data_IF_202849715277
#
_entry.id   IF_202849715277
#
_cell.length_a   1.000
_cell.length_b   1.000
_cell.length_c   1.000
_cell.angle_alpha   90.00
_cell.angle_beta   90.00
_cell.angle_gamma   90.00
#
_symmetry.space_group_name_H-M   'P 1'
#
loop_
_entity.id
_entity.type
_entity.pdbx_description
1 polymer ?
#
# COMPACT_ATOMS: atom_id res chain seq x y z
N UNK A 1 43.34 4.71 25.06
CA UNK A 1 41.93 5.31 24.96
C UNK A 1 42.07 5.58 23.08
N UNK A 2 42.88 6.64 22.64
CA UNK A 2 43.15 6.64 21.34
C UNK A 2 42.79 5.42 20.05
N UNK A 3 43.63 4.21 20.66
CA UNK A 3 43.91 3.02 19.82
C UNK A 3 42.31 2.22 19.39
N UNK A 4 41.64 2.41 20.50
CA UNK A 4 40.25 1.82 20.88
C UNK A 4 39.51 2.52 20.14
N UNK A 5 39.57 3.78 20.09
CA UNK A 5 38.86 4.39 19.56
C UNK A 5 38.74 4.58 17.80
N UNK A 6 40.24 4.60 17.23
CA UNK A 6 40.80 4.39 15.91
C UNK A 6 40.02 2.94 15.59
N UNK A 7 40.10 1.91 16.09
CA UNK A 7 39.79 0.34 15.94
C UNK A 7 37.75 0.13 15.86
N UNK A 8 37.31 0.68 16.83
CA UNK A 8 35.81 0.89 16.35
C UNK A 8 35.46 2.21 14.93
N UNK A 9 36.03 3.07 14.85
CA UNK A 9 35.98 3.63 13.79
C UNK A 9 36.33 3.20 12.19
N UNK A 10 37.52 2.33 12.81
CA UNK A 10 37.68 1.20 11.28
C UNK A 10 37.06 0.04 11.18
N UNK A 11 36.25 -0.37 12.40
CA UNK A 11 35.46 -1.97 11.93
C UNK A 11 34.55 -1.08 11.67
N UNK A 12 33.87 0.10 11.85
CA UNK A 12 32.26 0.60 11.73
C UNK A 12 32.65 1.10 10.12
N UNK A 13 33.32 1.86 9.56
CA UNK A 13 33.84 2.11 8.32
C UNK A 13 33.74 0.66 7.50
N UNK A 14 34.57 -0.37 8.06
CA UNK A 14 34.73 -1.36 7.00
C UNK A 14 33.52 -2.66 7.04
N UNK A 15 32.39 -2.52 7.84
CA UNK A 15 30.91 -2.54 8.23
C UNK A 15 30.05 -2.05 7.25
N UNK A 16 29.71 -1.14 7.14
CA UNK A 16 29.79 0.11 6.60
C UNK A 16 29.42 0.09 4.88
N UNK A 17 30.34 -0.24 4.63
CA UNK A 17 31.33 -0.55 3.20
C UNK A 17 30.82 -1.80 2.88
N UNK A 18 30.96 -2.73 3.65
CA UNK A 18 30.64 -4.40 3.07
C UNK A 18 29.09 -4.80 3.09
N UNK A 19 28.30 -3.45 3.95
CA UNK A 19 27.06 -3.76 4.23
C UNK A 19 26.22 -3.27 2.58
N UNK A 20 26.79 -1.47 2.08
CA UNK A 20 26.80 -1.41 1.05
C UNK A 20 27.50 -1.97 -0.49
N UNK A 21 28.63 -2.87 -0.08
CA UNK A 21 28.35 -3.61 -1.51
C UNK A 21 27.36 -4.76 -1.45
N UNK A 22 26.89 -5.04 -0.64
CA UNK A 22 26.30 -6.33 -0.51
C UNK A 22 24.64 -5.71 -0.80
N UNK A 23 23.77 -4.80 -0.32
CA UNK A 23 23.05 -3.60 -1.10
C UNK A 23 23.08 -3.56 -2.63
N UNK A 24 24.36 -3.12 -3.07
CA UNK A 24 24.37 -3.08 -4.72
C UNK A 24 24.75 -4.52 -5.33
N UNK A 25 24.96 -5.40 -4.75
CA UNK A 25 24.68 -6.61 -5.11
C UNK A 25 23.70 -7.09 -5.31
N UNK A 26 22.51 -6.80 -4.09
CA UNK A 26 21.42 -7.17 -4.38
C UNK A 26 20.55 -6.51 -4.94
N UNK A 27 21.00 -5.36 -5.48
CA UNK A 27 20.29 -4.26 -6.09
C UNK A 27 20.16 -4.77 -7.45
N UNK A 28 20.90 -5.18 -8.12
CA UNK A 28 21.92 -5.85 -9.77
C UNK A 28 20.94 -7.09 -9.70
N UNK A 29 21.25 -7.73 -9.09
CA UNK A 29 20.44 -9.44 -8.49
C UNK A 29 19.11 -9.38 -9.12
N UNK A 30 17.98 -8.47 -7.89
CA UNK A 30 16.82 -8.37 -7.82
C UNK A 30 16.41 -7.32 -9.07
N UNK A 31 17.43 -6.45 -9.81
CA UNK A 31 16.56 -5.76 -10.21
C UNK A 31 15.56 -5.84 -11.37
N UNK A 32 15.90 -6.59 -12.52
CA UNK A 32 14.75 -6.93 -13.49
C UNK A 32 13.78 -8.33 -13.07
N UNK A 33 14.47 -8.88 -12.08
CA UNK A 33 13.60 -9.68 -11.89
C UNK A 33 12.33 -9.56 -10.99
N UNK A 34 13.07 -8.15 -9.89
CA UNK A 34 11.92 -8.03 -8.85
C UNK A 34 11.45 -6.39 -9.21
N UNK A 35 12.76 -5.47 -8.88
CA UNK A 35 12.41 -3.64 -8.68
C UNK A 35 11.77 -3.57 -9.93
N UNK A 36 12.45 -3.55 -10.77
CA UNK A 36 11.87 -2.86 -11.82
C UNK A 36 10.59 -3.35 -12.97
N UNK A 37 10.52 -4.32 -12.49
CA UNK A 37 8.57 -5.52 -12.70
C UNK A 37 7.72 -4.70 -11.60
N UNK A 38 8.45 -4.77 -10.24
CA UNK A 38 7.27 -3.24 -9.28
C UNK A 38 7.24 -1.96 -9.35
N UNK A 39 7.92 -1.76 -9.83
CA UNK A 39 8.25 0.23 -10.65
C UNK A 39 6.89 0.00 -11.43
N UNK A 40 7.10 -0.68 -12.39
CA UNK A 40 6.47 -0.49 -13.90
C UNK A 40 5.03 -1.25 -13.04
N UNK A 41 4.82 -2.37 -12.65
CA UNK A 41 3.41 -2.14 -12.26
C UNK A 41 2.67 -1.14 -11.32
N UNK A 42 3.96 -0.94 -10.26
CA UNK A 42 3.28 -0.10 -9.29
C UNK A 42 3.14 1.79 -10.57
N UNK A 43 3.36 1.80 -11.09
CA UNK A 43 3.31 3.08 -12.68
C UNK A 43 1.86 3.25 -12.87
N UNK A 44 1.62 1.73 -13.53
CA UNK A 44 0.33 1.38 -14.22
C UNK A 44 -0.71 1.70 -13.09
N UNK A 45 -0.63 0.75 -11.94
CA UNK A 45 -1.13 0.91 -11.35
C UNK A 45 -1.58 2.48 -10.48
N UNK A 46 -0.67 3.53 -10.10
CA UNK A 46 -0.58 4.29 -9.92
C UNK A 46 -1.38 5.40 -10.67
N UNK A 47 -1.46 5.44 -12.45
CA UNK A 47 -1.88 5.91 -13.57
C UNK A 47 -3.47 5.62 -13.59
N UNK A 48 -3.85 4.47 -13.41
CA UNK A 48 -5.19 4.19 -13.46
C UNK A 48 -5.81 4.49 -12.29
N UNK A 49 -5.40 4.95 -11.28
CA UNK A 49 -6.26 4.74 -9.81
C UNK A 49 -6.92 6.16 -9.66
N UNK A 50 -6.73 6.90 -10.13
CA UNK A 50 -7.31 8.17 -10.04
C UNK A 50 -8.33 8.72 -10.64
N UNK A 51 -8.05 7.74 -12.17
CA UNK A 51 -9.18 7.54 -12.91
C UNK A 51 -10.37 6.63 -12.79
N UNK A 52 -10.07 5.97 -11.83
CA UNK A 52 -11.23 4.92 -11.39
C UNK A 52 -12.68 5.80 -11.76
N UNK A 53 -12.60 6.01 -10.66
CA UNK A 53 -13.97 6.60 -10.58
C UNK A 53 -14.55 7.47 -11.75
N UNK A 54 -13.49 8.68 -12.23
CA UNK A 54 -14.27 9.28 -13.06
C UNK A 54 -14.46 8.53 -14.51
N UNK A 55 -13.81 7.46 -14.71
CA UNK A 55 -14.33 6.47 -15.91
C UNK A 55 -15.77 5.83 -15.41
N UNK A 56 -15.90 6.03 -14.45
CA UNK A 56 -16.74 5.06 -14.15
C UNK A 56 -18.44 6.51 -14.48
N UNK A 57 -17.94 7.41 -13.64
CA UNK A 57 -18.66 8.87 -14.06
C UNK A 57 -19.10 9.20 -15.65
N UNK A 58 -18.18 8.93 -16.42
CA UNK A 58 -17.78 9.21 -17.68
C UNK A 58 -19.03 8.09 -18.34
N UNK A 59 -19.12 7.17 -17.92
CA UNK A 59 -19.89 6.15 -18.42
C UNK A 59 -21.34 6.17 -18.12
N UNK A 60 -22.09 7.09 -17.13
CA UNK A 60 -23.11 7.54 -16.74
C UNK A 60 -23.28 6.70 -15.38
N UNK A 61 -22.02 6.39 -14.59
CA UNK A 61 -22.36 6.11 -13.01
C UNK A 61 -22.12 7.30 -11.91
N UNK A 62 -23.57 7.68 -11.26
CA UNK A 62 -23.73 7.99 -9.64
C UNK A 62 -22.61 8.48 -9.25
N UNK A 63 -21.80 9.75 -8.48
CA UNK A 63 -20.68 9.93 -7.81
C UNK A 63 -20.96 8.25 -6.36
N UNK A 64 -22.06 7.73 -5.84
CA UNK A 64 -22.11 6.35 -5.53
C UNK A 64 -21.90 5.64 -6.13
N UNK A 65 -22.30 5.35 -7.50
CA UNK A 65 -21.50 4.24 -8.10
C UNK A 65 -20.16 4.16 -8.64
N UNK A 66 -19.77 5.33 -8.81
CA UNK A 66 -18.36 5.44 -9.21
C UNK A 66 -17.33 4.81 -7.72
N UNK A 67 -17.89 5.25 -6.98
CA UNK A 67 -16.94 5.00 -5.91
C UNK A 67 -17.35 3.44 -5.14
N UNK A 68 -18.47 3.29 -5.63
CA UNK A 68 -17.96 1.72 -5.53
C UNK A 68 -18.16 0.82 -6.18
N UNK A 69 -17.80 1.34 -7.81
CA UNK A 69 -17.07 0.82 -8.87
C UNK A 69 -14.92 0.44 -8.66
N UNK A 70 -15.09 1.85 -7.68
CA UNK A 70 -13.25 2.14 -7.87
C UNK A 70 -13.13 1.27 -6.78
N UNK A 71 -13.70 0.80 -5.54
CA UNK A 71 -13.80 0.28 -4.47
C UNK A 71 -13.50 -1.24 -4.74
N UNK A 72 -14.17 -1.80 -5.98
CA UNK A 72 -14.08 -2.96 -5.90
C UNK A 72 -12.44 -3.63 -6.63
N UNK A 73 -11.96 -3.12 -6.93
CA UNK A 73 -10.40 -3.00 -6.62
C UNK A 73 -9.80 -3.63 -5.98
N UNK A 74 -10.15 -2.73 -4.78
CA UNK A 74 -9.87 -2.89 -3.21
C UNK A 74 -10.11 -4.30 -2.67
N UNK A 75 -11.71 -4.87 -2.85
CA UNK A 75 -12.67 -5.58 -2.65
C UNK A 75 -11.83 -7.05 -3.44
N UNK A 76 -11.52 -7.12 -4.48
CA UNK A 76 -10.77 -7.84 -5.64
C UNK A 76 -9.66 -8.36 -4.90
N UNK A 77 -8.71 -7.76 -4.54
CA UNK A 77 -7.20 -7.59 -4.00
C UNK A 77 -7.47 -8.65 -2.47
N UNK A 78 -8.57 -8.58 -1.79
CA UNK A 78 -8.53 -8.63 -0.39
C UNK A 78 -8.99 -9.67 -0.27
N UNK A 79 -10.49 -10.41 -1.36
CA UNK A 79 -10.96 -11.08 -1.55
C UNK A 79 -9.71 -12.51 -2.22
N UNK A 80 -8.64 -11.87 -2.58
CA UNK A 80 -8.17 -13.00 -3.74
C UNK A 80 -6.41 -12.93 -3.07
N UNK A 81 -6.80 -12.36 -1.99
CA UNK A 81 -5.33 -12.74 -0.86
C UNK A 81 -4.89 -13.50 -0.68
N UNK A 82 -6.28 -15.15 0.00
CA UNK A 82 -5.58 -15.95 -0.08
C UNK A 82 -5.91 -16.99 -0.74
N UNK A 83 -6.63 -16.93 -1.47
CA UNK A 83 -6.05 -17.89 -3.03
C UNK A 83 -5.14 -17.65 -3.90
N UNK A 84 -4.84 -16.59 -3.42
CA UNK A 84 -3.43 -16.10 -4.65
C UNK A 84 -2.46 -17.26 -3.91
N UNK A 85 -2.20 -17.02 -2.15
CA UNK A 85 -1.53 -17.97 -1.77
C UNK A 85 -1.48 -19.17 -1.89
N UNK A 86 -2.68 -20.05 -2.11
CA UNK A 86 -2.57 -21.19 -2.52
C UNK A 86 -2.47 -21.51 -4.40
N UNK A 87 -2.89 -20.51 -5.03
CA UNK A 87 -1.95 -20.80 -6.60
C UNK A 87 -0.73 -20.98 -6.55
N UNK A 88 0.00 -20.00 -5.46
CA UNK A 88 1.34 -19.62 -5.58
C UNK A 88 2.36 -20.95 -5.25
N UNK A 89 1.61 -21.32 -3.86
CA UNK A 89 1.55 -22.66 -3.84
C UNK A 89 1.62 -24.01 -4.79
N UNK A 90 0.74 -23.66 -5.67
CA UNK A 90 0.30 -25.15 -6.59
C UNK A 90 1.37 -24.94 -8.26
N UNK A 91 1.14 -23.66 -8.43
CA UNK A 91 2.05 -23.47 -9.79
C UNK A 91 3.51 -23.02 -9.59
N UNK A 92 3.43 -22.20 -8.87
CA UNK A 92 4.71 -21.79 -8.02
C UNK A 92 5.00 -20.29 -8.58
N UNK A 93 6.00 -19.41 -8.34
CA UNK A 93 6.00 -17.70 -8.16
C UNK A 93 6.35 -16.97 -9.60
N UNK A 94 7.04 -18.24 -10.50
CA UNK A 94 6.83 -17.61 -12.18
C UNK A 94 5.70 -17.94 -12.66
N UNK A 95 5.00 -18.44 -12.25
CA UNK A 95 3.99 -19.20 -13.47
C UNK A 95 3.03 -18.18 -12.56
N UNK A 96 2.58 -17.73 -11.70
CA UNK A 96 1.62 -16.95 -10.68
C UNK A 96 1.87 -15.52 -10.99
N UNK A 97 3.02 -14.69 -11.31
CA UNK A 97 2.99 -13.75 -11.43
C UNK A 97 3.01 -13.29 -13.05
N UNK A 98 3.48 -14.55 -14.02
CA UNK A 98 3.12 -14.58 -15.73
C UNK A 98 1.49 -14.22 -16.06
N UNK A 99 1.15 -14.82 -15.05
CA UNK A 99 -0.43 -15.27 -15.36
C UNK A 99 -1.44 -14.29 -14.81
N UNK A 100 -0.79 -13.27 -13.87
CA UNK A 100 -1.24 -12.29 -13.55
C UNK A 100 -1.39 -11.13 -13.89
N UNK A 101 -0.02 -11.12 -15.06
CA UNK A 101 0.25 -9.92 -15.28
C UNK A 101 -0.84 -9.85 -16.64
N UNK A 102 -0.14 -11.59 -17.38
CA UNK A 102 -1.10 -11.66 -18.53
C UNK A 102 -3.04 -10.96 -18.08
N UNK A 103 -3.48 -11.57 -17.14
CA UNK A 103 -4.81 -11.06 -16.66
C UNK A 103 -4.83 -9.80 -16.90
N UNK A 104 -3.82 -8.94 -16.13
CA UNK A 104 -4.12 -7.35 -15.96
C UNK A 104 -3.56 -7.02 -17.30
N UNK A 105 -3.29 -7.62 -18.36
CA UNK A 105 -3.08 -6.65 -19.42
C UNK A 105 -4.65 -7.01 -20.12
N UNK A 106 -5.18 -8.20 -19.96
CA UNK A 106 -6.24 -8.63 -20.62
C UNK A 106 -7.39 -7.81 -19.81
N UNK A 107 -7.48 -7.38 -18.96
CA UNK A 107 -8.37 -6.51 -18.21
C UNK A 107 -8.34 -5.13 -18.28
N UNK A 108 -7.16 -4.48 -18.68
CA UNK A 108 -6.90 -3.71 -19.21
C UNK A 108 -7.73 -3.27 -20.32
N UNK A 109 -7.11 -3.70 -21.38
CA UNK A 109 -8.05 -4.33 -22.59
C UNK A 109 -9.61 -3.56 -22.76
N UNK A 110 -10.02 -4.65 -21.75
CA UNK A 110 -11.46 -4.83 -21.77
C UNK A 110 -12.13 -3.35 -20.83
N UNK A 111 -11.07 -2.89 -20.33
CA UNK A 111 -11.32 -1.68 -20.05
C UNK A 111 -11.38 -0.50 -20.68
N UNK A 112 -10.36 -1.04 -21.68
CA UNK A 112 -10.91 0.48 -22.74
C UNK A 112 -11.64 0.16 -23.27
N UNK A 113 -12.10 -1.57 -24.03
CA UNK A 113 -13.15 -1.51 -24.91
C UNK A 113 -14.34 -1.11 -24.04
N UNK A 114 -14.72 -1.51 -23.12
CA UNK A 114 -15.75 -0.85 -21.69
C UNK A 114 -15.54 0.65 -22.48
N UNK A 115 -14.80 1.60 -21.97
CA UNK A 115 -14.70 2.94 -21.92
C UNK A 115 -15.16 3.71 -23.75
N UNK A 116 -14.41 3.28 -25.08
CA UNK A 116 -14.65 3.80 -25.99
C UNK A 116 -15.54 2.79 -27.02
N UNK A 117 -15.59 1.84 -26.61
CA UNK A 117 -16.74 0.94 -27.80
C UNK A 117 -18.20 0.30 -27.12
N UNK A 118 -18.31 0.51 -26.21
CA UNK A 118 -19.81 0.36 -25.75
C UNK A 118 -20.59 1.35 -26.02
N UNK A 119 -21.04 1.31 -27.02
CA UNK A 119 -22.28 2.59 -27.35
C UNK A 119 -23.61 2.23 -26.88
N UNK A 120 -23.97 0.89 -26.54
CA UNK A 120 -25.51 0.56 -26.95
C UNK A 120 -26.17 0.07 -25.99
N UNK A 121 -25.23 0.58 -24.47
CA UNK A 121 -25.92 0.50 -23.03
C UNK A 121 -25.21 1.01 -22.10
N UNK A 122 -25.20 1.86 -21.16
CA UNK A 122 -24.80 2.80 -20.13
C UNK A 122 -24.59 1.05 -18.81
N UNK A 123 -25.78 0.54 -19.03
CA UNK A 123 -25.50 -0.45 -17.97
C UNK A 123 -24.76 -1.54 -18.41
N UNK A 124 -24.75 -2.10 -18.99
CA UNK A 124 -23.56 -2.85 -20.13
C UNK A 124 -22.33 -2.56 -19.99
N UNK A 125 -22.08 -1.22 -20.55
CA UNK A 125 -20.58 -0.52 -20.00
C UNK A 125 -20.32 -1.05 -18.45
N UNK A 126 -20.67 -0.15 -17.65
CA UNK A 126 -20.71 -0.36 -16.32
C UNK A 126 -20.65 -1.83 -15.91
N UNK A 127 -21.44 -2.85 -16.37
CA UNK A 127 -21.21 -4.30 -15.45
C UNK A 127 -19.42 -4.72 -15.45
N UNK A 128 -19.45 -4.13 -17.41
CA UNK A 128 -18.03 -4.77 -18.11
C UNK A 128 -16.98 -4.28 -17.55
N UNK A 129 -17.11 -2.65 -16.95
CA UNK A 129 -16.28 -1.83 -16.27
C UNK A 129 -16.06 -3.12 -15.09
N UNK A 130 -17.00 -2.96 -14.30
CA UNK A 130 -16.89 -3.69 -12.86
C UNK A 130 -16.33 -4.36 -12.30
N UNK A 131 -16.67 -5.79 -13.52
CA UNK A 131 -16.05 -7.36 -12.90
C UNK A 131 -14.37 -6.69 -13.90
N UNK A 132 -14.14 -6.39 -14.85
CA UNK A 132 -12.50 -5.66 -15.17
C UNK A 132 -11.59 -5.22 -13.74
N UNK A 133 -12.50 -4.09 -13.41
CA UNK A 133 -11.40 -3.58 -11.87
C UNK A 133 -11.60 -4.56 -11.11
N UNK A 134 -12.92 -5.34 -10.37
CA UNK A 134 -12.50 -6.47 -9.57
C UNK A 134 -11.45 -6.97 -10.20
N UNK A 135 -11.62 -7.93 -11.06
CA UNK A 135 -10.43 -8.82 -12.17
C UNK A 135 -8.74 -8.05 -11.68
N UNK A 136 -9.05 -6.57 -12.03
CA UNK A 136 -7.57 -5.91 -11.89
C UNK A 136 -6.98 -6.49 -10.20
N UNK A 137 -8.21 -6.25 -9.40
CA UNK A 137 -7.84 -6.30 -8.02
C UNK A 137 -7.14 -7.79 -7.37
N UNK A 138 -7.81 -8.83 -8.43
CA UNK A 138 -7.23 -10.14 -7.72
C UNK A 138 -6.13 -10.41 -8.55
N UNK A 139 -6.06 -10.23 -9.97
CA UNK A 139 -4.73 -10.18 -10.40
C UNK A 139 -3.61 -9.96 -9.25
N UNK A 140 -4.12 -8.37 -9.63
CA UNK A 140 -2.58 -7.32 -8.42
C UNK A 140 -2.42 -8.03 -6.76
N UNK A 141 -3.42 -9.28 -6.24
CA UNK A 141 -3.10 -9.95 -5.43
C UNK A 141 -2.32 -11.19 -5.59
N UNK A 142 -2.75 -11.58 -6.67
CA UNK A 142 -1.87 -13.01 -7.26
C UNK A 142 -0.19 -12.57 -7.32
N UNK A 143 -0.34 -11.35 -7.78
CA UNK A 143 1.49 -10.42 -8.27
C UNK A 143 1.88 -10.55 -7.19
N UNK A 144 1.55 -9.86 -6.46
CA UNK A 144 1.96 -9.33 -4.95
C UNK A 144 2.52 -10.35 -4.22
N UNK A 145 1.77 -11.53 -3.94
CA UNK A 145 1.90 -12.95 -2.74
C UNK A 145 2.86 -13.65 -3.66
N UNK A 146 3.26 -13.66 -4.91
CA UNK A 146 3.97 -14.66 -5.55
C UNK A 146 5.60 -13.77 -5.49
N UNK A 147 5.32 -12.06 -5.85
CA UNK A 147 6.47 -11.52 -5.87
C UNK A 147 7.28 -11.90 -4.01
N UNK A 148 6.51 -11.76 -3.04
CA UNK A 148 6.93 -11.62 -1.91
C UNK A 148 7.55 -12.65 -1.67
N UNK A 149 6.89 -14.23 -1.81
CA UNK A 149 7.61 -15.08 -1.89
C UNK A 149 8.58 -15.62 -2.66
N UNK A 150 8.58 -14.94 -3.66
CA UNK A 150 9.71 -14.93 -4.57
C UNK A 150 10.95 -14.26 -4.04
N UNK A 151 11.28 -13.10 -3.43
CA UNK A 151 11.93 -12.48 -2.72
C UNK A 151 12.56 -13.58 -1.17
N UNK A 152 11.42 -13.58 -0.71
CA UNK A 152 11.85 -14.47 1.00
C UNK A 152 12.58 -15.84 0.42
N UNK A 153 12.54 -16.14 -0.68
CA UNK A 153 13.19 -16.90 -1.40
C UNK A 153 14.96 -16.72 -1.52
N UNK A 154 14.45 -15.43 -2.29
CA UNK A 154 16.20 -15.25 -3.57
C UNK A 154 16.80 -14.38 -2.21
N UNK A 155 16.16 -13.91 -1.45
CA UNK A 155 17.56 -13.31 -0.54
C UNK A 155 17.75 -13.85 0.86
N UNK A 156 18.88 -13.93 0.83
CA UNK A 156 19.49 -14.46 2.64
C UNK A 156 18.76 -13.73 3.77
N UNK A 157 19.20 -14.47 5.05
CA UNK A 157 17.78 -14.47 6.08
C UNK A 157 18.44 -12.77 6.72
N UNK A 158 19.57 -12.60 6.60
CA UNK A 158 20.58 -11.55 6.39
C UNK A 158 19.76 -9.92 5.81
N UNK A 159 19.52 -9.95 4.75
CA UNK A 159 19.46 -9.41 3.64
C UNK A 159 17.89 -9.23 3.35
N UNK A 160 16.78 -10.11 3.73
CA UNK A 160 15.20 -10.51 3.47
C UNK A 160 14.57 -9.13 3.85
N UNK A 161 14.81 -8.71 4.65
CA UNK A 161 14.16 -7.27 4.84
C UNK A 161 14.80 -6.27 4.27
N UNK A 162 16.09 -6.18 4.27
CA UNK A 162 16.10 -4.87 2.90
C UNK A 162 15.88 -5.25 1.51
N UNK A 163 15.80 -6.57 1.34
CA UNK A 163 15.02 -6.57 -0.02
C UNK A 163 13.81 -6.15 0.01
N UNK A 164 12.91 -6.78 0.87
CA UNK A 164 11.17 -6.26 1.40
C UNK A 164 11.11 -4.65 1.17
N UNK A 165 12.21 -3.91 2.61
CA UNK A 165 11.96 -2.60 1.91
C UNK A 165 12.06 -2.08 1.02
N UNK A 166 13.54 -2.24 0.14
CA UNK A 166 13.70 -1.68 -1.84
C UNK A 166 12.14 -1.66 -2.35
N UNK A 167 11.86 -3.15 -2.18
CA UNK A 167 10.09 -3.43 -2.96
C UNK A 167 9.50 -2.14 -2.31
N UNK A 168 9.63 -1.62 -1.28
CA UNK A 168 8.81 -0.78 -0.68
C UNK A 168 8.71 0.81 -1.42
N UNK A 169 10.30 1.12 -1.87
CA UNK A 169 10.68 2.31 -2.21
C UNK A 169 10.05 2.28 -3.82
N UNK A 170 10.59 1.19 -4.30
CA UNK A 170 10.15 1.31 -5.57
C UNK A 170 8.63 1.22 -6.26
N UNK A 171 7.83 0.49 -5.23
CA UNK A 171 6.50 0.65 -5.00
C UNK A 171 5.82 2.57 -4.88
N UNK A 172 6.57 2.77 -4.09
CA UNK A 172 6.39 4.32 -3.91
C UNK A 172 6.56 5.35 -4.79
N UNK A 173 7.99 4.90 -5.38
CA UNK A 173 8.14 5.58 -6.75
C UNK A 173 7.38 4.97 -7.97
N UNK A 174 6.66 4.18 -8.31
CA UNK A 174 6.14 4.27 -9.21
C UNK A 174 4.94 4.68 -9.06
N UNK A 175 4.20 4.54 -7.76
CA UNK A 175 2.88 5.30 -7.31
C UNK A 175 3.15 7.07 -7.67
N UNK A 176 3.76 7.44 -7.65
CA UNK A 176 4.03 8.68 -7.65
C UNK A 176 4.60 9.06 -9.07
N UNK A 177 5.09 7.74 -10.16
CA UNK A 177 5.36 8.78 -11.67
C UNK A 177 4.32 7.74 -12.46
N UNK A 178 3.07 6.84 -12.40
CA UNK A 178 2.29 6.74 -12.80
C UNK A 178 1.32 7.99 -12.98
N UNK A 179 0.72 8.18 -12.26
CA UNK A 179 -0.47 9.67 -12.27
C UNK A 179 0.29 10.82 -12.71
N UNK A 180 1.34 10.90 -12.53
CA UNK A 180 2.00 12.31 -13.31
C UNK A 180 2.32 11.93 -15.03
N UNK A 181 2.52 10.71 -15.27
CA UNK A 181 2.77 10.45 -16.70
C UNK A 181 1.76 10.37 -17.16
N UNK A 182 0.46 9.59 -16.42
CA UNK A 182 -0.87 9.82 -17.45
C UNK A 182 -1.64 10.88 -17.25
N UNK A 183 -1.29 12.10 -16.56
CA UNK A 183 -1.67 13.42 -16.21
C UNK A 183 -1.08 13.70 -17.86
N UNK A 184 0.21 13.61 -18.17
CA UNK A 184 0.82 13.94 -19.47
C UNK A 184 -0.20 13.45 -20.62
N UNK A 185 -0.24 12.60 -20.52
CA UNK A 185 -0.92 11.23 -21.65
C UNK A 185 -2.51 11.55 -21.67
N UNK A 186 -3.39 12.47 -20.91
CA UNK A 186 -4.51 13.68 -20.88
C UNK A 186 -4.89 14.19 -22.02
N UNK A 187 -3.29 14.96 -22.06
CA UNK A 187 -3.27 16.44 -22.93
C UNK A 187 -3.59 15.90 -24.65
N UNK A 188 -3.28 14.67 -24.92
CA UNK A 188 -3.24 13.51 -26.27
C UNK A 188 -4.67 12.96 -26.47
N UNK A 189 -5.64 12.15 -25.56
CA UNK A 189 -6.25 11.62 -25.54
C UNK A 189 -7.02 11.30 -24.47
N UNK A 190 -8.12 10.77 -24.08
CA UNK A 190 -8.71 10.46 -23.09
C UNK A 190 -8.19 9.34 -21.96
N UNK A 191 -9.46 9.11 -20.99
CA UNK A 191 -9.02 8.84 -20.01
C UNK A 191 -8.36 7.11 -20.25
N UNK A 192 -8.60 6.64 -21.12
CA UNK A 192 -8.22 5.37 -21.54
C UNK A 192 -6.74 5.07 -21.99
N UNK A 193 -6.22 6.34 -21.97
CA UNK A 193 -4.79 6.16 -21.98
C UNK A 193 -3.95 5.74 -20.51
N UNK A 194 -4.75 5.58 -19.44
CA UNK A 194 -4.24 5.29 -18.39
C UNK A 194 -4.01 3.88 -18.21
N UNK A 195 -5.23 3.13 -18.93
CA UNK A 195 -5.32 1.86 -18.80
C UNK A 195 -3.90 1.20 -20.04
N UNK A 196 -3.88 1.64 -21.24
CA UNK A 196 -2.91 1.34 -22.19
C UNK A 196 -1.68 1.74 -21.03
N UNK A 197 -1.08 2.88 -20.90
CA UNK A 197 -0.11 2.88 -20.34
C UNK A 197 0.29 1.89 -19.19
N UNK A 198 -0.63 0.84 -18.23
CA UNK A 198 -0.78 -0.20 -17.73
C UNK A 198 -0.36 -1.06 -18.55
N UNK A 199 -1.01 -1.46 -19.71
CA UNK A 199 -0.78 -2.49 -20.33
C UNK A 199 0.50 -2.47 -20.68
N UNK A 200 1.01 -1.22 -21.05
CA UNK A 200 2.39 -1.05 -21.40
C UNK A 200 3.59 -1.37 -21.01
N UNK A 201 3.55 -1.08 -19.49
CA UNK A 201 4.34 -1.24 -18.08
C UNK A 201 4.07 -2.86 -17.94
N UNK A 202 2.86 -3.13 -17.92
CA UNK A 202 2.66 -4.84 -17.29
C UNK A 202 3.06 -5.72 -18.48
N UNK A 203 3.22 -5.64 -19.72
CA UNK A 203 3.47 -6.14 -20.61
C UNK A 203 5.36 -6.22 -20.94
N UNK A 204 6.02 -4.88 -20.06
CA UNK A 204 7.46 -4.83 -20.22
C UNK A 204 8.23 -5.57 -18.98
N UNK A 205 7.41 -5.59 -17.92
CA UNK A 205 7.39 -6.23 -16.62
C UNK A 205 7.66 -7.41 -17.02
N UNK A 206 6.77 -8.33 -17.41
CA UNK A 206 6.54 -9.39 -17.97
C UNK A 206 7.80 -9.73 -19.08
N UNK A 207 8.33 -9.33 -19.66
CA UNK A 207 9.36 -9.01 -20.97
C UNK A 207 10.93 -9.56 -19.66
N UNK A 208 10.94 -8.80 -18.65
CA UNK A 208 11.47 -8.36 -17.94
C UNK A 208 11.82 -9.78 -16.47
N UNK A 209 10.69 -10.20 -16.12
CA UNK A 209 10.48 -11.56 -15.96
C UNK A 209 10.94 -12.81 -16.46
N UNK A 210 10.03 -12.62 -18.26
CA UNK A 210 10.57 -14.19 -18.84
C UNK A 210 12.22 -13.68 -19.17
N UNK A 211 12.89 -13.05 -19.05
CA UNK A 211 14.52 -13.02 -19.50
C UNK A 211 15.24 -13.55 -18.45
N UNK A 212 14.87 -13.08 -16.84
CA UNK A 212 15.50 -12.93 -15.79
C UNK A 212 15.22 -13.59 -14.77
N UNK A 213 14.04 -14.11 -14.47
CA UNK A 213 13.53 -14.60 -13.66
C UNK A 213 13.88 -16.45 -13.55
N UNK A 214 14.61 -16.65 -12.21
CA UNK A 214 15.07 -18.07 -12.06
C UNK A 214 13.97 -18.75 -11.07
N UNK A 215 13.70 -19.67 -11.48
CA UNK A 215 12.80 -20.74 -10.55
C UNK A 215 13.47 -20.87 -9.52
N UNK A 216 13.39 -20.97 -8.78
CA UNK A 216 13.73 -20.90 -6.83
C UNK A 216 12.64 -22.04 -6.72
N UNK A 217 13.06 -23.37 -6.59
CA UNK A 217 12.46 -24.24 -5.57
C UNK A 217 12.23 -24.44 -4.58
N UNK A 218 11.19 -23.45 -3.96
CA UNK A 218 10.95 -22.84 -2.77
C UNK A 218 10.02 -23.63 -2.66
N UNK A 219 9.29 -24.88 -2.15
CA UNK A 219 7.78 -25.53 -1.42
C UNK A 219 7.87 -24.45 -0.41
N UNK A 220 6.93 -23.01 -0.72
CA UNK A 220 6.05 -22.50 0.61
C UNK A 220 5.80 -24.03 1.12
N UNK A 221 6.30 -23.34 2.87
CA UNK A 221 5.11 -24.45 3.83
C UNK A 221 4.23 -24.78 4.07
N UNK A 222 3.30 -25.75 3.55
CA UNK A 222 1.60 -25.45 3.49
C UNK A 222 1.11 -25.21 4.89
N UNK A 223 1.99 -24.42 5.94
CA UNK A 223 1.48 -23.48 7.31
C UNK A 223 0.25 -22.87 6.67
N UNK A 224 -0.96 -23.32 6.07
CA UNK A 224 -2.01 -22.29 5.90
C UNK A 224 -2.83 -22.39 7.07
N UNK A 225 -2.32 -21.02 7.56
CA UNK A 225 -3.64 -20.69 9.50
C UNK A 225 -4.66 -21.29 9.34
N UNK A 226 -5.50 -22.42 10.03
CA UNK A 226 -6.65 -22.60 9.68
C UNK A 226 -7.55 -21.70 10.04
N UNK A 227 -8.95 -21.23 9.89
CA UNK A 227 -9.49 -20.36 10.39
C UNK A 227 -10.03 -20.76 11.69
N UNK A 228 -9.59 -21.73 12.64
CA UNK A 228 -9.79 -22.07 14.17
C UNK A 228 -8.37 -21.44 14.49
N UNK A 229 -7.32 -21.71 14.17
CA UNK A 229 -6.04 -21.22 14.59
C UNK A 229 -6.49 -19.24 14.71
N UNK A 230 -6.86 -18.69 13.31
CA UNK A 230 -7.35 -16.92 13.18
C UNK A 230 -8.19 -17.10 14.55
N UNK A 231 -9.49 -17.66 14.92
CA UNK A 231 -10.09 -17.69 16.15
C UNK A 231 -9.39 -17.85 17.50
N UNK A 232 -8.94 -18.78 17.72
CA UNK A 232 -7.60 -18.96 19.15
C UNK A 232 -7.24 -17.72 19.08
N UNK A 233 -6.10 -16.81 18.40
CA UNK A 233 -5.44 -16.23 18.19
C UNK A 233 -6.24 -14.69 18.56
N UNK A 234 -7.29 -14.20 18.18
CA UNK A 234 -8.45 -13.75 18.13
C UNK A 234 -8.70 -13.58 19.44
N UNK A 235 -8.91 -14.39 20.52
CA UNK A 235 -9.70 -14.80 21.36
C UNK A 235 -9.11 -14.38 22.73
N UNK A 236 -7.31 -14.77 22.34
CA UNK A 236 -6.07 -14.90 23.09
C UNK A 236 -5.85 -13.43 23.42
N UNK A 237 -5.76 -12.58 22.11
CA UNK A 237 -5.38 -11.18 21.94
C UNK A 237 -6.29 -10.36 22.15
N UNK A 238 -7.71 -10.57 22.16
CA UNK A 238 -8.76 -9.64 22.35
C UNK A 238 -8.81 -8.91 23.06
N UNK A 239 -8.05 -7.82 23.66
CA UNK A 239 -7.69 -6.86 24.91
C UNK A 239 -6.81 -5.65 23.41
N UNK A 240 -5.79 -6.67 23.12
CA UNK A 240 -5.50 -6.08 22.49
C UNK A 240 -5.95 -5.49 20.70
N UNK A 241 -6.50 -6.34 20.32
CA UNK A 241 -7.44 -6.58 19.00
C UNK A 241 -8.73 -5.55 19.13
N UNK A 242 -9.51 -5.24 20.42
CA UNK A 242 -10.21 -4.56 20.42
C UNK A 242 -9.74 -3.07 21.17
N UNK A 243 -8.60 -2.20 21.01
CA UNK A 243 -8.25 -1.22 21.45
C UNK A 243 -7.32 -0.99 20.25
N UNK A 244 -5.83 -1.52 20.42
CA UNK A 244 -4.46 -0.60 19.18
C UNK A 244 -5.27 -1.89 17.62
N UNK A 245 -5.67 -2.76 17.90
CA UNK A 245 -6.46 -3.31 16.32
C UNK A 245 -7.73 -2.46 15.66
N UNK A 246 -8.41 -2.11 16.61
CA UNK A 246 -9.14 -1.13 16.09
C UNK A 246 -8.54 -0.13 15.76
N UNK A 247 -7.95 0.53 16.44
CA UNK A 247 -6.75 2.08 16.23
C UNK A 247 -6.17 1.43 15.05
N UNK A 248 -5.38 0.76 14.33
CA UNK A 248 -5.04 0.24 12.88
C UNK A 248 -5.88 0.22 12.51
N UNK A 249 -7.72 -0.51 11.81
CA UNK A 249 -8.33 -0.28 11.34
C UNK A 249 -8.24 1.06 10.97
N UNK A 250 -9.10 1.88 12.25
CA UNK A 250 -9.03 3.61 11.34
C UNK A 250 -8.07 3.74 10.67
N UNK A 251 -6.91 3.75 11.14
CA UNK A 251 -5.98 4.27 10.00
C UNK A 251 -5.84 3.81 8.87
N UNK A 252 -6.24 2.60 8.58
CA UNK A 252 -5.91 1.98 7.22
C UNK A 252 -7.26 2.53 6.70
N UNK A 253 -8.59 2.80 7.61
CA UNK A 253 -9.97 2.94 6.50
C UNK A 253 -9.73 4.75 6.37
N UNK A 254 -8.94 5.52 7.01
CA UNK A 254 -8.96 7.01 6.54
C UNK A 254 -7.45 6.84 5.59
N UNK A 255 -6.70 6.02 5.57
CA UNK A 255 -5.63 5.87 4.57
C UNK A 255 -6.00 5.07 3.39
N UNK A 256 -6.89 4.35 3.14
CA UNK A 256 -6.86 4.31 1.34
C UNK A 256 -8.28 4.63 1.14
N UNK A 257 -9.51 5.02 2.23
CA UNK A 257 -10.99 5.86 1.50
C UNK A 257 -10.64 6.74 0.55
N UNK A 258 -9.01 7.98 0.83
CA UNK A 258 -8.65 8.55 -0.02
C UNK A 258 -8.03 8.37 -1.45
N UNK A 259 -7.67 7.29 -1.67
CA UNK A 259 -7.98 6.87 -2.93
C UNK A 259 -9.28 6.40 -4.22
N UNK A 260 -10.44 6.52 -3.33
CA UNK A 260 -11.75 6.91 -3.44
C UNK A 260 -12.33 8.21 -3.69
N UNK A 261 -11.95 8.90 -2.74
CA UNK A 261 -13.04 10.22 -2.36
C UNK A 261 -12.15 10.96 -2.90
N UNK A 262 -10.80 11.38 -3.06
CA UNK A 262 -10.43 12.43 -3.66
C UNK A 262 -10.05 12.46 -4.98
N UNK A 263 -10.53 11.48 -6.13
CA UNK A 263 -10.95 12.03 -7.48
C UNK A 263 -11.98 12.06 -7.77
N UNK A 264 -13.08 11.61 -6.91
CA UNK A 264 -14.38 11.84 -6.44
C UNK A 264 -14.66 13.54 -5.49
N UNK A 265 -13.77 13.51 -4.85
CA UNK A 265 -13.89 14.97 -4.89
C UNK A 265 -13.42 16.00 -5.80
N UNK A 266 -12.23 15.94 -6.47
CA UNK A 266 -11.65 16.81 -7.36
C UNK A 266 -12.89 16.61 -8.32
N UNK A 267 -13.51 16.01 -9.00
CA UNK A 267 -14.43 15.53 -10.48
C UNK A 267 -15.68 16.92 -9.39
N UNK A 268 -16.15 16.22 -8.51
CA UNK A 268 -17.49 17.25 -7.67
C UNK A 268 -17.02 19.09 -7.94
N UNK A 269 -15.67 19.58 -7.70
CA UNK A 269 -15.39 20.65 -7.69
C UNK A 269 -15.11 21.13 -9.10
N UNK A 270 -14.90 20.38 -9.92
CA UNK A 270 -15.09 20.64 -11.59
C UNK A 270 -14.14 20.61 -11.63
N UNK A 271 -12.41 19.95 -11.19
CA UNK A 271 -11.16 19.33 -11.38
C UNK A 271 -11.13 18.59 -12.76
N UNK A 272 -10.17 18.60 -14.03
CA UNK A 272 -10.16 17.73 -14.74
C UNK A 272 -8.87 16.49 -14.01
N UNK A 273 -9.46 15.45 -15.19
CA UNK A 273 -8.64 14.32 -14.58
C UNK A 273 -7.17 14.16 -14.41
N UNK A 274 -6.50 15.25 -15.72
CA UNK A 274 -5.60 15.77 -15.34
C UNK A 274 -4.91 16.25 -14.06
N UNK A 275 -5.63 17.53 -13.77
CA UNK A 275 -5.22 17.85 -12.43
C UNK A 275 -5.39 16.93 -11.50
N UNK A 276 -6.75 16.40 -11.36
CA UNK A 276 -6.64 15.18 -10.05
C UNK A 276 -5.19 14.70 -10.31
N UNK A 277 -5.08 13.83 -11.05
CA UNK A 277 -3.79 12.73 -11.61
C UNK A 277 -2.28 13.49 -10.76
N UNK A 278 -2.57 14.63 -11.41
CA UNK A 278 -1.14 15.45 -10.78
C UNK A 278 -1.50 16.37 -9.12
N UNK A 279 -2.45 16.21 -8.21
CA UNK A 279 -2.25 16.40 -7.30
C UNK A 279 -2.51 15.10 -6.39
N UNK A 280 -2.47 13.87 -6.73
CA UNK A 280 -2.69 12.61 -6.31
C UNK A 280 -0.99 11.84 -6.45
N UNK A 281 -0.27 12.04 -7.72
CA UNK A 281 0.67 11.88 -7.90
C UNK A 281 1.89 12.91 -7.11
N UNK A 282 1.57 13.78 -6.65
CA UNK A 282 2.52 15.10 -6.29
C UNK A 282 2.24 14.47 -4.61
N UNK A 283 1.07 14.15 -4.32
CA UNK A 283 0.93 13.72 -3.03
C UNK A 283 1.73 12.49 -2.45
N UNK A 284 1.63 11.35 -3.37
CA UNK A 284 2.87 10.41 -3.21
C UNK A 284 4.09 10.29 -3.06
N UNK A 285 4.78 11.48 -4.24
CA UNK A 285 5.93 12.19 -4.22
C UNK A 285 6.39 12.39 -2.27
N UNK A 286 5.44 13.51 -2.03
CA UNK A 286 5.33 14.03 -0.60
C UNK A 286 5.30 13.44 0.52
N UNK A 287 4.72 11.50 0.15
CA UNK A 287 4.47 10.91 0.94
C UNK A 287 6.05 10.00 1.08
N UNK A 288 6.67 9.86 0.07
CA UNK A 288 8.26 9.28 0.21
C UNK A 288 9.22 9.46 0.68
N UNK A 289 9.20 11.31 0.99
CA UNK A 289 10.25 11.56 2.20
C UNK A 289 9.86 11.36 3.64
N UNK A 290 8.90 11.51 4.13
CA UNK A 290 8.83 11.17 5.58
C UNK A 290 8.95 9.91 5.64
N UNK A 291 8.84 8.72 4.89
CA UNK A 291 8.82 7.46 5.06
C UNK A 291 9.86 6.89 5.24
N UNK A 292 11.31 7.50 4.95
CA UNK A 292 12.75 7.70 4.85
C UNK A 292 13.11 7.87 6.88
N UNK A 293 11.88 8.58 7.23
CA UNK A 293 12.37 9.03 8.47
C UNK A 293 11.58 8.52 9.45
N UNK A 294 10.50 7.88 8.77
CA UNK A 294 9.58 6.96 9.71
C UNK A 294 10.28 5.94 10.62
N UNK A 295 10.89 5.02 10.07
CA UNK A 295 11.58 4.12 11.32
C UNK A 295 12.79 4.96 12.17
N UNK A 296 13.60 5.93 11.80
CA UNK A 296 14.07 7.00 13.09
C UNK A 296 13.35 7.43 14.15
N UNK A 297 12.02 7.67 13.89
CA UNK A 297 11.04 8.79 14.20
C UNK A 297 10.61 7.42 15.22
N UNK A 298 10.04 6.11 15.29
CA UNK A 298 9.64 5.28 15.89
C UNK A 298 10.50 4.45 16.83
N UNK A 299 11.64 4.33 15.98
CA UNK A 299 13.02 3.98 16.90
C UNK A 299 13.61 4.45 18.13
N UNK A 300 13.63 6.01 18.38
CA UNK A 300 14.05 6.99 18.50
C UNK A 300 13.07 7.84 19.53
N UNK A 301 11.24 8.00 19.48
CA UNK A 301 11.31 8.72 19.86
C UNK A 301 9.87 7.73 20.12
N UNK A 302 9.87 6.55 19.93
CA UNK A 302 8.90 5.63 20.36
C UNK A 302 7.75 5.43 19.00
N UNK A 303 6.96 4.73 19.17
CA UNK A 303 5.07 4.29 18.22
C UNK A 303 4.53 5.01 17.81
N UNK A 304 4.31 5.92 19.19
CA UNK A 304 3.43 6.89 19.18
C UNK A 304 3.33 8.22 18.36
N UNK A 305 5.13 8.36 18.54
CA UNK A 305 6.11 9.40 17.87
C UNK A 305 5.38 9.83 16.51
N UNK A 306 5.39 8.77 15.65
CA UNK A 306 5.19 8.36 14.41
C UNK A 306 3.49 8.22 13.92
N UNK A 307 2.87 7.54 14.93
CA UNK A 307 1.41 6.89 14.77
C UNK A 307 0.28 8.48 14.90
N UNK A 308 0.72 8.64 16.00
CA UNK A 308 -0.29 9.90 16.66
C UNK A 308 -0.04 11.29 15.07
N UNK A 309 1.09 11.76 15.16
CA UNK A 309 0.95 12.95 14.59
C UNK A 309 0.29 12.21 13.07
N UNK A 310 0.78 11.09 12.44
CA UNK A 310 0.57 10.85 11.07
C UNK A 310 -1.03 10.32 11.30
N UNK A 311 -1.70 9.73 12.13
CA UNK A 311 -3.33 9.88 11.81
C UNK A 311 -4.15 11.16 11.99
N UNK A 312 -3.47 12.41 12.93
CA UNK A 312 -4.20 13.18 13.07
C UNK A 312 -3.90 13.97 11.79
N UNK A 313 -2.97 14.33 11.06
CA UNK A 313 -2.46 14.97 10.04
C UNK A 313 -3.54 14.42 8.98
N UNK A 314 -3.67 13.25 8.52
CA UNK A 314 -4.58 12.15 7.90
C UNK A 314 -6.12 12.75 8.07
N UNK A 315 -6.40 12.60 9.41
CA UNK A 315 -7.85 12.84 9.92
C UNK A 315 -8.15 14.54 9.38
N UNK A 316 -7.55 15.61 9.86
CA UNK A 316 -7.69 16.95 9.64
C UNK A 316 -7.68 17.52 8.71
N UNK A 317 -6.54 16.65 7.47
CA UNK A 317 -6.26 16.87 5.82
C UNK A 317 -7.91 16.21 5.25
N UNK A 318 -8.32 15.27 5.50
CA UNK A 318 -9.85 14.80 5.28
C UNK A 318 -10.92 15.43 5.81
N UNK A 319 -10.51 16.15 6.52
CA UNK A 319 -11.83 16.97 7.30
C UNK A 319 -11.54 18.64 6.61
N UNK A 320 -10.66 18.76 6.30
CA UNK A 320 -10.12 20.26 5.74
C UNK A 320 -10.82 20.33 3.94
N UNK A 321 -10.43 18.60 3.03
CA UNK A 321 -11.20 18.53 1.75
C UNK A 321 -12.33 19.48 1.50
N UNK A 322 -13.20 18.82 2.60
CA UNK A 322 -14.51 19.61 1.92
C UNK A 322 -14.57 21.36 2.19
N UNK A 323 -13.73 21.77 1.86
CA UNK A 323 -13.75 23.31 2.65
C UNK A 323 -12.85 23.54 0.89
N UNK A 324 -12.45 22.59 0.03
CA UNK A 324 -11.72 22.89 -1.07
C UNK A 324 -12.64 23.21 -2.16
N UNK A 325 -12.19 24.32 -3.28
CA UNK A 325 -12.81 24.98 -4.27
C UNK A 325 -12.09 24.46 -5.22
N UNK A 326 -11.06 24.64 -5.25
CA UNK A 326 -9.86 25.11 -6.48
C UNK A 326 -8.59 23.71 -6.59
N UNK A 327 -8.08 24.21 -7.90
CA UNK A 327 -6.72 22.65 -7.81
C UNK A 327 -5.63 23.55 -6.54
N UNK A 328 -5.43 24.55 -6.27
CA UNK A 328 -4.30 24.77 -5.47
C UNK A 328 -4.56 24.46 -3.69
N UNK A 329 -5.93 24.52 -3.53
CA UNK A 329 -6.15 24.37 -2.21
C UNK A 329 -6.74 22.52 -2.14
N UNK A 330 -7.13 22.07 -2.90
CA UNK A 330 -6.99 20.71 -3.01
C UNK A 330 -5.87 19.75 -3.12
N UNK A 331 -4.93 20.49 -3.78
CA UNK A 331 -3.56 20.01 -4.00
C UNK A 331 -2.46 20.37 -2.38
N UNK A 332 -2.94 21.89 -1.83
CA UNK A 332 -2.36 21.74 -0.44
C UNK A 332 -2.70 20.93 0.52
N UNK A 333 -4.20 20.58 0.42
CA UNK A 333 -4.80 19.70 1.60
C UNK A 333 -3.79 18.20 1.53
N UNK A 334 -3.78 17.59 0.18
CA UNK A 334 -3.90 16.34 -0.57
C UNK A 334 -2.19 16.49 -0.17
N UNK A 335 -0.78 17.40 -0.16
CA UNK A 335 0.34 17.51 -0.18
C UNK A 335 0.40 17.19 1.79
N UNK A 336 -0.21 17.81 2.38
CA UNK A 336 0.01 17.81 3.61
C UNK A 336 -0.88 16.32 4.01
N UNK A 337 -1.50 15.77 3.58
CA UNK A 337 -2.28 14.43 3.49
C UNK A 337 -1.10 13.44 3.33
N UNK A 338 -0.41 13.44 1.89
CA UNK A 338 0.95 12.78 1.56
C UNK A 338 1.98 12.58 2.78
N UNK A 339 2.10 13.79 3.40
CA UNK A 339 2.89 14.00 4.65
C UNK A 339 2.96 13.22 5.46
N UNK A 340 1.63 13.24 5.81
CA UNK A 340 1.28 12.69 7.37
C UNK A 340 1.44 10.84 6.89
N UNK A 341 1.00 10.70 5.74
CA UNK A 341 0.72 9.30 5.16
C UNK A 341 2.25 8.48 5.54
N UNK A 342 3.60 9.52 4.93
CA UNK A 342 4.68 9.16 5.29
C UNK A 342 5.07 8.29 6.25
N UNK A 343 4.91 9.46 7.46
CA UNK A 343 5.37 9.87 8.97
C UNK A 343 4.76 8.17 9.51
N UNK A 344 3.76 8.02 8.97
CA UNK A 344 3.04 6.54 9.65
C UNK A 344 3.56 4.85 8.79
N UNK A 345 4.30 5.30 8.08
CA UNK A 345 4.73 4.41 6.92
C UNK A 345 5.40 3.04 8.01
N UNK A 346 5.16 1.72 7.63
CA UNK A 346 5.70 1.20 8.29
C UNK A 346 4.66 0.44 10.28
N UNK A 347 4.19 1.64 10.21
CA UNK A 347 3.98 1.82 11.72
C UNK A 347 2.75 0.30 12.30
N UNK A 348 2.20 -0.15 11.28
CA UNK A 348 1.24 -1.08 11.59
C UNK A 348 1.75 -2.24 12.15
N UNK A 349 3.15 -3.01 10.67
CA UNK A 349 3.99 -3.74 11.22
C UNK A 349 5.08 -3.60 12.25
N UNK A 350 5.38 -2.58 12.66
CA UNK A 350 6.34 -2.51 13.80
C UNK A 350 5.22 -2.44 15.38
N UNK A 351 3.96 -2.10 15.49
CA UNK A 351 3.35 -2.34 16.13
C UNK A 351 2.75 -3.69 16.42
N UNK A 352 2.30 -4.42 15.64
CA UNK A 352 2.09 -5.92 15.60
C UNK A 352 3.67 -6.77 16.15
N UNK A 353 4.44 -6.39 15.58
CA UNK A 353 5.84 -7.32 15.53
C UNK A 353 6.58 -6.87 17.28
N UNK A 354 6.09 -5.71 17.31
CA UNK A 354 6.01 -5.09 19.12
C UNK A 354 5.43 -6.18 20.07
N UNK A 355 3.86 -6.51 19.60
CA UNK A 355 2.81 -7.18 20.38
C UNK A 355 2.67 -8.60 20.42
N UNK A 356 3.68 -9.49 19.34
CA UNK A 356 3.29 -10.38 19.22
C UNK A 356 4.65 -11.09 20.45
N UNK A 357 4.00 -12.29 20.97
CA UNK A 357 4.76 -13.36 21.55
C UNK A 357 5.61 -13.92 20.91
N UNK A 358 7.25 -14.51 21.02
CA UNK A 358 7.90 -15.12 20.18
C UNK A 358 7.74 -17.14 20.25
N UNK A 359 6.63 -17.54 20.86
CA UNK A 359 5.52 -18.66 20.31
C UNK A 359 5.07 -18.82 19.38
N UNK A 360 4.06 -17.13 19.43
CA UNK A 360 2.79 -17.18 18.30
C UNK A 360 3.11 -16.08 17.54
N UNK A 361 4.64 -15.78 16.89
CA UNK A 361 4.75 -14.20 16.63
C UNK A 361 4.11 -14.44 15.01
N UNK A 362 4.25 -15.34 14.48
CA UNK A 362 3.94 -15.78 13.04
C UNK A 362 2.64 -15.59 12.81
N UNK A 363 1.46 -16.54 13.94
CA UNK A 363 0.24 -16.78 13.78
C UNK A 363 -0.36 -15.46 14.15
N UNK A 364 0.14 -14.69 15.28
CA UNK A 364 -0.16 -12.74 15.74
C UNK A 364 0.18 -12.08 14.49
N UNK A 365 1.30 -11.90 13.73
CA UNK A 365 1.53 -11.21 12.37
C UNK A 365 0.58 -11.47 11.52
N UNK A 366 0.13 -12.80 11.11
CA UNK A 366 -0.63 -12.94 10.02
C UNK A 366 -2.00 -12.66 10.17
N UNK A 367 -2.75 -12.43 11.74
CA UNK A 367 -3.95 -11.94 12.32
C UNK A 367 -4.43 -10.70 12.15
N UNK A 368 -2.98 -10.27 12.75
CA UNK A 368 -2.80 -8.65 12.50
C UNK A 368 -2.95 -8.24 11.31
N UNK A 369 -1.85 -8.81 10.37
CA UNK A 369 -2.27 -7.78 8.68
C UNK A 369 -3.90 -8.08 8.12
N UNK A 370 -4.39 -9.15 8.81
CA UNK A 370 -5.61 -10.03 8.37
C UNK A 370 -6.59 -8.13 8.81
N UNK A 371 -6.62 -8.03 9.97
CA UNK A 371 -7.54 -6.85 10.26
C UNK A 371 -6.95 -5.92 10.26
N UNK A 372 -5.39 -5.56 9.53
CA UNK A 372 -5.14 -4.31 8.90
C UNK A 372 -5.59 -4.03 7.50
N UNK A 373 -5.84 -5.45 6.80
CA UNK A 373 -6.09 -5.25 5.60
C UNK A 373 -7.80 -5.37 5.33
N UNK A 374 -8.52 -5.58 6.37
CA UNK A 374 -10.13 -5.69 6.41
C UNK A 374 -9.87 -3.85 6.61
N UNK A 375 -9.26 -3.05 6.98
CA UNK A 375 -9.54 -1.73 7.62
C UNK A 375 -9.16 -1.00 6.04
N UNK A 376 -8.19 -1.66 4.91
CA UNK A 376 -7.69 -1.48 4.26
C UNK A 376 -8.66 -1.46 2.63
N UNK A 377 -9.68 -2.50 2.57
CA UNK A 377 -10.79 -2.76 1.93
C UNK A 377 -12.21 -2.10 2.51
N UNK A 378 -12.16 -1.61 3.85
CA UNK A 378 -13.38 -1.35 4.08
C UNK A 378 -13.66 -0.24 4.33
N UNK A 379 -11.90 1.33 4.32
CA UNK A 379 -12.28 2.04 4.29
C UNK A 379 -12.07 2.47 2.47
N UNK A 380 -12.11 1.73 1.37
CA UNK A 380 -12.58 2.52 -0.13
C UNK A 380 -13.67 1.89 -0.16
N UNK A 381 -14.54 0.86 0.19
CA UNK A 381 -15.97 0.27 0.12
C UNK A 381 -16.64 1.27 0.99
N UNK A 382 -16.28 1.62 1.70
CA UNK A 382 -17.26 2.42 2.96
C UNK A 382 -17.76 4.28 1.81
N UNK A 383 -16.98 4.33 1.14
CA UNK A 383 -17.38 5.86 0.18
C UNK A 383 -18.26 6.12 -0.59
N UNK A 384 -18.49 4.61 -1.60
CA UNK A 384 -19.37 4.82 -2.53
C UNK A 384 -21.04 4.40 -1.47
N UNK A 385 -21.39 3.72 -1.12
CA UNK A 385 -22.21 3.44 -0.37
C UNK A 385 -23.08 5.04 1.20
N UNK A 386 -21.91 4.84 1.76
CA UNK A 386 -21.90 6.46 2.21
C UNK A 386 -22.22 7.61 1.80
N UNK A 387 -21.59 7.77 0.43
CA UNK A 387 -21.98 8.78 -0.54
C UNK A 387 -23.06 8.65 -1.00
N UNK A 388 -23.97 7.49 -1.19
CA UNK A 388 -25.12 7.27 -1.84
C UNK A 388 -26.25 7.67 -1.33
N UNK A 389 -25.75 6.92 0.59
CA UNK A 389 -27.10 7.55 1.47
C UNK A 389 -27.14 8.98 2.15
N UNK A 390 -26.00 9.43 1.96
CA UNK A 390 -26.01 11.06 2.74
C UNK A 390 -25.42 11.87 1.56
N UNK A 391 -24.12 12.38 1.08
CA UNK A 391 -23.38 13.07 0.42
C UNK A 391 -21.84 12.57 0.46
N UNK A 392 -21.38 13.27 -0.56
CA UNK A 392 -19.66 12.97 -0.52
C UNK A 392 -19.23 13.61 0.17
N UNK A 393 -19.32 14.72 0.91
CA UNK A 393 -18.92 15.68 1.59
C UNK A 393 -19.29 15.34 3.11
N UNK A 394 -20.30 14.39 3.55
CA UNK A 394 -21.12 13.88 4.59
C UNK A 394 -19.80 12.78 5.15
N UNK A 395 -19.78 12.27 3.97
CA UNK A 395 -18.73 10.45 4.11
C UNK A 395 -17.51 10.86 4.67
N UNK A 396 -16.84 12.19 3.70
CA UNK A 396 -15.31 12.50 3.88
C UNK A 396 -15.13 12.95 4.98
N UNK A 397 -16.29 13.70 5.76
CA UNK A 397 -16.23 14.29 6.89
C UNK A 397 -16.44 13.04 8.43
N UNK A 398 -17.41 12.21 7.93
CA UNK A 398 -17.74 11.14 8.62
C UNK A 398 -15.94 10.28 9.16
N UNK A 399 -15.39 10.26 7.98
CA UNK A 399 -13.88 9.17 7.91
C UNK A 399 -13.08 9.78 8.41
N UNK A 400 -12.70 11.25 7.86
CA UNK A 400 -11.78 12.17 9.12
C UNK A 400 -12.53 12.32 10.92
N UNK A 401 -13.85 12.37 10.91
CA UNK A 401 -14.27 12.33 12.44
C UNK A 401 -13.65 10.65 13.01
N UNK A 402 -13.79 9.56 12.15
CA UNK A 402 -13.67 8.49 12.48
C UNK A 402 -11.96 8.19 13.33
N UNK A 403 -11.27 8.50 12.29
CA UNK A 403 -9.72 8.94 12.18
C UNK A 403 -9.43 9.68 13.15
N UNK A 404 -9.83 10.91 13.95
CA UNK A 404 -9.91 11.48 15.51
C UNK A 404 -9.99 10.68 16.18
N UNK A 405 -11.28 9.97 16.63
CA UNK A 405 -11.18 8.76 17.22
C UNK A 405 -10.07 7.21 17.38
N UNK A 406 -9.61 7.21 16.29
CA UNK A 406 -8.30 6.71 15.78
C UNK A 406 -6.92 7.12 16.55
N UNK A 407 -7.40 8.49 16.33
CA UNK A 407 -6.05 9.45 17.43
C UNK A 407 -5.84 9.00 18.55
N UNK A 408 -6.78 9.25 19.37
CA UNK A 408 -7.47 9.10 20.73
C UNK A 408 -7.10 7.35 21.34
N UNK A 409 -7.42 6.05 20.47
CA UNK A 409 -7.07 4.87 20.62
C UNK A 409 -5.56 5.27 20.68
N UNK A 410 -4.92 5.20 19.78
CA UNK A 410 -3.74 5.55 20.10
C UNK A 410 -2.82 6.15 20.84
N UNK A 411 -3.44 7.45 21.58
CA UNK A 411 -3.44 8.18 22.78
C UNK A 411 -2.87 7.19 24.45
N UNK A 412 -4.43 6.58 23.94
CA UNK A 412 -4.74 5.59 25.54
C UNK A 412 -4.02 4.58 25.36
N UNK A 413 -3.91 3.65 24.18
CA UNK A 413 -4.33 2.21 24.80
C UNK A 413 -2.63 1.63 23.65
N UNK A 414 -2.39 2.53 22.50
CA UNK A 414 -0.80 2.06 22.43
C UNK A 414 0.21 2.24 23.45
N UNK A 415 0.56 1.45 23.81
CA UNK A 415 2.34 1.06 25.26
C UNK A 415 3.43 1.65 24.43
N UNK A 416 4.39 2.58 24.68
CA UNK A 416 5.79 2.40 24.28
C UNK A 416 6.28 1.21 24.77
N UNK A 417 7.45 0.59 23.69
CA UNK A 417 7.92 -0.60 24.66
C UNK A 417 8.70 -0.08 25.53
N UNK A 418 9.17 -0.34 26.74
CA UNK A 418 9.93 -0.31 28.28
C UNK A 418 10.73 -0.48 27.09
N UNK A 419 11.71 0.92 27.19
CA UNK A 419 13.19 1.05 27.02
C UNK A 419 14.31 -0.31 28.05
N UNK A 420 14.22 -1.63 27.37
CA UNK A 420 15.37 -1.90 28.61
C UNK A 420 16.86 -1.42 28.25
N UNK A 421 16.85 -0.71 29.97
CA UNK A 421 18.05 -0.39 30.41
C UNK A 421 18.93 -1.49 30.14
N UNK A 422 19.95 -1.75 28.80
CA UNK A 422 20.87 -2.50 29.51
C UNK A 422 21.15 -1.92 30.73
N UNK A 423 21.88 -3.43 31.35
CA UNK A 423 22.08 -2.91 32.69
C UNK A 423 23.56 -2.65 32.62
N UNK A 424 24.19 -1.01 33.46
CA UNK A 424 24.86 -0.47 33.19
C UNK A 424 26.36 -1.88 33.63
N UNK A 425 27.20 -1.73 32.65
CA UNK A 425 28.40 -2.73 32.96
C UNK A 425 29.00 -2.11 34.43
N UNK A 426 28.81 -2.82 35.56
CA UNK A 426 28.89 -2.22 36.77
C UNK A 426 31.24 -2.49 36.37
N UNK A 427 31.96 -1.65 36.45
CA UNK A 427 33.16 -1.33 36.62
C UNK A 427 33.06 -2.07 38.33
N UNK A 428 32.90 -3.21 38.28
CA UNK A 428 33.69 -3.62 39.93
C UNK A 428 35.36 -4.57 38.82
N UNK A 429 35.84 -3.34 38.51
CA UNK A 429 37.37 -3.62 38.98
C UNK A 429 38.31 -3.46 40.63
N UNK A 430 37.96 -3.75 41.41
CA UNK A 430 38.95 -4.07 42.55
C UNK A 430 38.99 -5.34 43.14
N UNK A 431 40.14 -6.20 43.01
CA UNK A 431 41.13 -6.57 43.78
C UNK A 431 42.11 -7.53 42.96
#
# INVERSE_FOLDING_TARGET
MRRLRDQVVLTSTFESRRQIRALTQLLRQLFLPVYGPTFLLSAGQGAVMPILPLAAQDLGASIALAGIIAALRGLGNYIFDIPAGIIVGRIGERWSILSSGAILVVACVFAIYAITAIESSTTTALICFSAVIFLMGAASSLWQVARLVYIAGACSEELRGRGISLVGGFTRAGRFAGPVLAAFLYTFSGLEMAFVLFSIFTLVALVLILSSFQDTLHRVPEDTISLREIGVVIINYKSIFSTVGVAVILLAVVRHSRDVFWPLWGSQIGLSAQEISLIMGLSFAVDTVPFYFAGIIMDKFGRRAAAIPSLLILSVTTLGLIFTESFSEMLIVCLISGFGNGLGSGIVMTIGADLSLPENRGQFIGVWRLVSDTGQAGGSMLVGPLAAITSLAFTVSGIGAIGLLGVLLFVFFVQEPKTIELPSRSTDDSS
#
